data_IF_992410569597
#
_entry.id   IF_992410569597
#
_cell.length_a   1.000
_cell.length_b   1.000
_cell.length_c   1.000
_cell.angle_alpha   90.00
_cell.angle_beta   90.00
_cell.angle_gamma   90.00
#
_symmetry.space_group_name_H-M   'P 1'
#
loop_
_entity.id
_entity.type
_entity.pdbx_description
1 polymer ?
2 water ?
#
# COMPACT_ATOMS: atom_id res chain seq x y z
N UNK A 4 -6.46 -28.68 12.31
CA UNK A 4 -5.12 -28.29 12.75
C UNK A 4 -4.49 -27.32 11.77
N UNK A 5 -3.59 -26.47 12.27
CA UNK A 5 -3.08 -25.34 11.51
C UNK A 5 -1.78 -24.83 12.12
N UNK A 6 -0.82 -24.46 11.29
CA UNK A 6 0.44 -23.92 11.80
C UNK A 6 0.33 -22.43 12.09
N UNK A 7 1.30 -21.91 12.82
CA UNK A 7 1.39 -20.49 13.15
C UNK A 7 2.27 -19.75 12.12
N UNK A 8 1.88 -18.55 11.70
CA UNK A 8 2.73 -17.74 10.83
C UNK A 8 3.62 -16.81 11.64
N UNK A 9 4.92 -16.80 11.36
CA UNK A 9 5.80 -15.82 12.00
C UNK A 9 6.49 -14.97 10.93
N UNK A 10 6.83 -13.75 11.29
CA UNK A 10 7.42 -12.80 10.35
C UNK A 10 8.86 -12.53 10.72
N UNK A 11 9.71 -12.42 9.70
CA UNK A 11 11.12 -12.16 9.90
C UNK A 11 11.61 -11.14 8.86
N UNK A 12 12.40 -10.18 9.32
CA UNK A 12 12.91 -9.13 8.44
C UNK A 12 14.06 -9.66 7.59
N UNK A 13 14.17 -9.18 6.36
CA UNK A 13 15.15 -9.71 5.43
C UNK A 13 16.45 -8.91 5.44
N UNK A 14 17.57 -9.62 5.58
CA UNK A 14 18.87 -8.99 5.60
C UNK A 14 19.17 -8.44 6.97
N UNK A 15 20.25 -7.69 7.08
CA UNK A 15 20.67 -7.14 8.35
C UNK A 15 19.62 -6.19 8.97
N UNK A 16 19.30 -6.39 10.24
CA UNK A 16 18.18 -5.65 10.84
C UNK A 16 18.58 -4.40 11.64
N UNK A 17 19.87 -4.09 11.66
CA UNK A 17 20.37 -2.92 12.40
C UNK A 17 19.60 -1.64 12.05
N UNK A 18 19.12 -1.56 10.81
CA UNK A 18 18.34 -0.42 10.36
C UNK A 18 17.10 -0.24 11.25
N UNK A 19 16.54 -1.35 11.73
CA UNK A 19 15.41 -1.29 12.66
C UNK A 19 15.85 -0.95 14.07
N UNK A 20 16.92 -1.59 14.52
CA UNK A 20 17.46 -1.39 15.87
C UNK A 20 17.83 0.06 16.17
N UNK A 21 18.16 0.83 15.13
CA UNK A 21 18.52 2.24 15.30
C UNK A 21 17.35 3.19 15.14
N UNK A 22 16.18 2.65 14.78
CA UNK A 22 15.01 3.45 14.50
C UNK A 22 14.13 3.64 15.72
N UNK A 23 13.30 4.69 15.71
CA UNK A 23 12.30 4.88 16.75
C UNK A 23 10.91 4.89 16.15
N UNK A 24 10.84 5.27 14.88
CA UNK A 24 9.57 5.32 14.19
C UNK A 24 9.57 4.52 12.91
N UNK A 25 8.57 3.64 12.80
CA UNK A 25 8.47 2.73 11.68
C UNK A 25 7.23 3.04 10.88
N UNK A 26 7.35 3.06 9.55
CA UNK A 26 6.21 3.27 8.67
C UNK A 26 5.97 2.09 7.74
N UNK A 27 4.70 1.79 7.54
CA UNK A 27 4.27 0.84 6.50
C UNK A 27 3.05 1.35 5.75
N UNK A 28 3.16 1.34 4.42
CA UNK A 28 2.03 1.56 3.55
C UNK A 28 1.22 0.28 3.52
N UNK A 29 -0.06 0.38 3.85
CA UNK A 29 -0.97 -0.76 3.79
C UNK A 29 -1.66 -0.84 2.44
N UNK A 30 -1.42 -1.91 1.70
CA UNK A 30 -1.99 -2.10 0.38
C UNK A 30 -3.32 -2.87 0.42
N UNK A 31 -4.26 -2.45 -0.42
CA UNK A 31 -5.55 -3.12 -0.53
C UNK A 31 -5.49 -4.35 -1.42
N UNK A 32 -4.33 -4.57 -2.07
CA UNK A 32 -4.12 -5.76 -2.92
C UNK A 32 -3.44 -6.90 -2.19
N UNK A 33 -2.86 -6.61 -1.04
CA UNK A 33 -2.14 -7.62 -0.27
C UNK A 33 -3.11 -8.56 0.42
N UNK A 34 -2.60 -9.72 0.77
CA UNK A 34 -3.27 -10.61 1.72
C UNK A 34 -2.36 -10.69 2.93
N UNK A 35 -1.15 -10.15 2.77
CA UNK A 35 -0.08 -10.28 3.74
C UNK A 35 -0.07 -9.12 4.72
N UNK A 36 -1.02 -8.21 4.63
CA UNK A 36 -1.08 -7.11 5.59
C UNK A 36 -2.46 -7.06 6.26
N UNK A 37 -3.05 -8.25 6.40
CA UNK A 37 -4.35 -8.40 7.03
C UNK A 37 -4.38 -9.68 7.85
N UNK A 38 -5.18 -9.65 8.92
CA UNK A 38 -5.40 -10.82 9.76
C UNK A 38 -4.16 -11.42 10.38
N UNK A 39 -4.00 -12.72 10.23
CA UNK A 39 -2.88 -13.45 10.83
C UNK A 39 -1.52 -12.84 10.52
N UNK A 40 -1.33 -12.43 9.27
CA UNK A 40 -0.03 -11.93 8.82
C UNK A 40 0.28 -10.56 9.37
N UNK A 41 -0.75 -9.72 9.52
CA UNK A 41 -0.58 -8.43 10.19
C UNK A 41 -0.20 -8.65 11.66
N UNK A 42 -1.02 -9.43 12.37
CA UNK A 42 -0.72 -9.78 13.76
C UNK A 42 0.69 -10.35 13.89
N UNK A 43 1.08 -11.22 12.96
CA UNK A 43 2.46 -11.70 12.93
C UNK A 43 3.46 -10.55 12.84
N UNK A 44 3.15 -9.55 12.01
CA UNK A 44 4.08 -8.44 11.82
C UNK A 44 4.20 -7.64 13.09
N UNK A 45 3.06 -7.29 13.67
CA UNK A 45 3.07 -6.54 14.92
C UNK A 45 3.76 -7.32 16.04
N UNK A 46 3.57 -8.63 16.07
CA UNK A 46 4.31 -9.41 17.06
C UNK A 46 5.83 -9.28 16.91
N UNK A 47 6.35 -9.39 15.68
CA UNK A 47 7.79 -9.32 15.49
C UNK A 47 8.36 -7.95 15.82
N UNK A 48 7.69 -6.89 15.39
CA UNK A 48 8.24 -5.55 15.56
C UNK A 48 8.33 -5.16 17.06
N UNK A 49 7.38 -5.63 17.87
CA UNK A 49 7.40 -5.34 19.31
C UNK A 49 8.60 -5.94 20.04
N UNK A 50 9.25 -6.93 19.41
CA UNK A 50 10.49 -7.47 19.96
C UNK A 50 11.65 -6.45 19.89
N UNK A 51 11.55 -5.52 18.94
CA UNK A 51 12.51 -4.44 18.83
C UNK A 51 12.06 -3.28 19.70
N UNK A 52 12.44 -3.31 20.97
CA UNK A 52 11.83 -2.39 21.93
C UNK A 52 12.33 -0.94 21.76
N UNK A 53 13.21 -0.72 20.78
CA UNK A 53 13.57 0.64 20.41
C UNK A 53 12.48 1.34 19.59
N UNK A 54 11.52 0.57 19.09
CA UNK A 54 10.42 1.13 18.30
C UNK A 54 9.34 1.72 19.20
N UNK A 55 9.25 3.06 19.23
CA UNK A 55 8.26 3.74 20.07
C UNK A 55 6.99 4.05 19.31
N UNK A 56 7.07 4.02 17.97
CA UNK A 56 5.98 4.48 17.12
C UNK A 56 5.93 3.68 15.83
N UNK A 57 4.71 3.32 15.43
CA UNK A 57 4.44 2.67 14.16
C UNK A 57 3.36 3.46 13.40
N UNK A 58 3.67 3.83 12.16
CA UNK A 58 2.70 4.50 11.30
C UNK A 58 2.19 3.60 10.19
N UNK A 59 0.88 3.43 10.12
CA UNK A 59 0.21 2.71 9.03
C UNK A 59 -0.49 3.71 8.09
N UNK A 60 -0.08 3.74 6.82
CA UNK A 60 -0.80 4.57 5.85
C UNK A 60 -1.76 3.69 5.09
N UNK A 61 -3.05 3.99 5.17
CA UNK A 61 -4.07 3.20 4.48
C UNK A 61 -4.18 3.60 3.00
N UNK A 62 -3.67 2.75 2.11
CA UNK A 62 -3.56 3.10 0.69
C UNK A 62 -4.82 2.71 -0.08
N UNK A 63 -5.95 3.38 0.18
CA UNK A 63 -7.18 3.00 -0.50
C UNK A 63 -7.63 4.03 -1.52
N UNK A 64 -7.51 5.31 -1.17
CA UNK A 64 -7.98 6.40 -2.04
C UNK A 64 -7.21 6.44 -3.36
N UNK A 65 -6.02 5.87 -3.34
CA UNK A 65 -5.18 5.77 -4.53
C UNK A 65 -5.93 5.09 -5.68
N UNK A 66 -6.79 4.15 -5.31
CA UNK A 66 -7.52 3.32 -6.27
C UNK A 66 -8.65 3.99 -7.03
N UNK A 67 -9.01 5.22 -6.68
CA UNK A 67 -10.04 5.96 -7.44
C UNK A 67 -9.77 6.03 -8.96
N UNK A 68 -8.50 6.08 -9.34
CA UNK A 68 -8.10 6.04 -10.74
C UNK A 68 -8.62 4.81 -11.44
N UNK A 69 -8.52 3.66 -10.77
CA UNK A 69 -9.03 2.41 -11.33
C UNK A 69 -10.55 2.27 -11.17
N UNK A 70 -11.06 2.67 -10.01
CA UNK A 70 -12.50 2.69 -9.80
C UNK A 70 -13.20 3.61 -10.84
N UNK A 71 -12.58 4.73 -11.20
CA UNK A 71 -13.17 5.59 -12.25
C UNK A 71 -13.21 4.86 -13.59
N UNK A 72 -12.13 4.15 -13.89
CA UNK A 72 -12.01 3.38 -15.11
C UNK A 72 -13.19 2.41 -15.20
N UNK A 73 -13.40 1.65 -14.12
CA UNK A 73 -14.50 0.71 -14.04
C UNK A 73 -15.88 1.37 -14.16
N UNK A 74 -16.09 2.44 -13.40
CA UNK A 74 -17.44 2.98 -13.15
C UNK A 74 -17.84 4.23 -13.95
N UNK A 75 -16.86 4.96 -14.46
CA UNK A 75 -17.13 6.22 -15.16
C UNK A 75 -17.49 7.36 -14.23
N UNK A 76 -17.36 7.16 -12.93
CA UNK A 76 -17.67 8.20 -11.95
C UNK A 76 -16.65 9.35 -12.00
N UNK A 77 -17.05 10.55 -11.54
CA UNK A 77 -16.05 11.60 -11.32
C UNK A 77 -15.01 11.11 -10.31
N UNK A 78 -13.77 11.57 -10.47
CA UNK A 78 -12.65 11.06 -9.68
C UNK A 78 -12.84 11.16 -8.16
N UNK A 79 -13.42 12.25 -7.68
CA UNK A 79 -13.62 12.38 -6.23
C UNK A 79 -14.69 11.41 -5.76
N UNK A 80 -15.68 11.19 -6.61
CA UNK A 80 -16.76 10.26 -6.30
C UNK A 80 -16.31 8.80 -6.42
N UNK A 81 -15.40 8.53 -7.36
CA UNK A 81 -14.73 7.23 -7.39
C UNK A 81 -13.90 7.05 -6.13
N UNK A 82 -13.36 8.16 -5.62
CA UNK A 82 -12.61 8.17 -4.38
C UNK A 82 -13.41 7.73 -3.17
N UNK A 83 -14.65 8.22 -3.05
CA UNK A 83 -15.52 7.74 -1.96
C UNK A 83 -15.72 6.24 -2.03
N UNK A 84 -15.94 5.71 -3.24
CA UNK A 84 -16.12 4.27 -3.44
C UNK A 84 -14.87 3.52 -2.95
N UNK A 85 -13.71 4.03 -3.34
CA UNK A 85 -12.43 3.42 -3.00
C UNK A 85 -12.19 3.41 -1.50
N UNK A 86 -12.65 4.47 -0.83
CA UNK A 86 -12.44 4.57 0.61
C UNK A 86 -13.28 3.57 1.40
N UNK A 87 -14.18 2.86 0.73
CA UNK A 87 -14.92 1.78 1.37
C UNK A 87 -13.96 0.66 1.76
N UNK A 88 -12.93 0.46 0.93
CA UNK A 88 -11.90 -0.55 1.15
C UNK A 88 -11.13 -0.32 2.43
N UNK A 89 -10.77 0.93 2.70
CA UNK A 89 -10.06 1.24 3.93
C UNK A 89 -10.96 1.03 5.15
N UNK A 90 -12.26 1.28 5.01
CA UNK A 90 -13.18 0.99 6.13
C UNK A 90 -13.23 -0.52 6.40
N UNK A 91 -13.21 -1.30 5.33
CA UNK A 91 -13.17 -2.75 5.44
C UNK A 91 -11.92 -3.22 6.15
N UNK A 92 -10.80 -2.54 5.89
CA UNK A 92 -9.54 -2.98 6.45
C UNK A 92 -9.46 -2.70 7.95
N UNK A 93 -9.94 -1.53 8.35
CA UNK A 93 -9.98 -1.11 9.75
C UNK A 93 -10.83 -2.08 10.57
N UNK A 94 -11.93 -2.53 9.98
CA UNK A 94 -12.91 -3.34 10.70
C UNK A 94 -12.49 -4.80 10.72
N UNK A 95 -11.63 -5.19 9.79
CA UNK A 95 -11.11 -6.55 9.76
C UNK A 95 -9.92 -6.72 10.71
N UNK A 96 -9.31 -5.61 11.11
CA UNK A 96 -8.03 -5.67 11.79
C UNK A 96 -7.91 -4.92 13.09
N UNK A 97 -9.01 -4.87 13.84
CA UNK A 97 -9.02 -4.24 15.17
C UNK A 97 -8.04 -4.93 16.13
N UNK A 98 -7.99 -6.25 16.08
CA UNK A 98 -7.13 -7.01 16.99
C UNK A 98 -5.69 -6.55 16.87
N UNK A 99 -5.19 -6.51 15.63
CA UNK A 99 -3.80 -6.11 15.43
C UNK A 99 -3.53 -4.66 15.85
N UNK A 100 -4.46 -3.76 15.55
CA UNK A 100 -4.24 -2.35 15.84
C UNK A 100 -4.13 -2.12 17.34
N UNK A 101 -4.98 -2.81 18.11
CA UNK A 101 -4.99 -2.62 19.56
C UNK A 101 -3.87 -3.36 20.27
N UNK A 102 -3.21 -4.28 19.58
CA UNK A 102 -2.13 -5.06 20.19
C UNK A 102 -0.78 -4.34 20.17
N UNK A 103 -0.68 -3.24 19.41
CA UNK A 103 0.54 -2.45 19.33
C UNK A 103 0.95 -1.84 20.67
N UNK A 104 -0.05 -1.42 21.47
CA UNK A 104 0.20 -0.82 22.78
C UNK A 104 1.15 -1.68 23.63
N UNK A 105 2.14 -1.03 24.27
CA UNK A 105 2.32 0.40 24.48
C UNK A 105 3.01 1.20 23.35
N UNK A 106 3.42 0.54 22.26
CA UNK A 106 3.91 1.23 21.06
C UNK A 106 2.80 2.09 20.48
N UNK A 107 3.09 3.35 20.17
CA UNK A 107 2.00 4.21 19.69
C UNK A 107 1.72 3.99 18.22
N UNK A 108 0.43 3.93 17.91
CA UNK A 108 -0.03 3.74 16.55
C UNK A 108 -0.47 5.08 15.97
N UNK A 109 -0.04 5.35 14.75
CA UNK A 109 -0.62 6.43 13.98
C UNK A 109 -1.24 5.90 12.69
N UNK A 110 -2.54 6.14 12.51
CA UNK A 110 -3.23 5.76 11.28
C UNK A 110 -3.31 6.98 10.35
N UNK A 111 -2.87 6.81 9.10
CA UNK A 111 -2.95 7.88 8.09
C UNK A 111 -3.80 7.45 6.90
N UNK A 112 -4.78 8.26 6.54
CA UNK A 112 -5.59 7.97 5.36
C UNK A 112 -4.91 8.57 4.13
N UNK A 113 -4.80 7.79 3.05
CA UNK A 113 -4.19 8.28 1.81
C UNK A 113 -4.80 9.61 1.42
N UNK A 114 -6.12 9.74 1.58
CA UNK A 114 -6.80 10.96 1.16
C UNK A 114 -6.26 12.19 1.88
N UNK A 115 -5.83 12.01 3.12
CA UNK A 115 -5.26 13.10 3.91
C UNK A 115 -3.95 13.61 3.34
N UNK A 116 -3.18 12.73 2.70
CA UNK A 116 -1.89 13.10 2.15
C UNK A 116 -2.05 13.79 0.80
N UNK A 117 -3.06 13.39 0.05
CA UNK A 117 -3.28 13.90 -1.28
C UNK A 117 -4.07 15.22 -1.28
N UNK A 118 -5.00 15.37 -0.33
CA UNK A 118 -5.93 16.49 -0.36
C UNK A 118 -5.96 17.38 0.88
N UNK A 119 -5.01 17.18 1.79
CA UNK A 119 -4.87 18.05 2.96
C UNK A 119 -5.64 17.52 4.16
N UNK A 120 -5.19 17.90 5.36
CA UNK A 120 -5.84 17.45 6.59
C UNK A 120 -6.25 18.62 7.49
N UNK A 125 -3.57 22.97 1.98
CA UNK A 125 -2.27 23.26 1.39
C UNK A 125 -2.23 22.89 -0.10
N UNK A 126 -1.17 23.30 -0.79
CA UNK A 126 -0.89 22.76 -2.13
C UNK A 126 0.41 21.95 -2.05
N UNK A 127 0.61 21.29 -0.91
CA UNK A 127 1.80 20.51 -0.69
C UNK A 127 1.85 19.32 -1.64
N UNK A 128 0.72 18.61 -1.77
CA UNK A 128 0.69 17.44 -2.62
C UNK A 128 0.85 17.79 -4.11
N UNK A 129 0.13 18.80 -4.60
CA UNK A 129 0.21 19.11 -6.03
C UNK A 129 1.64 19.52 -6.42
N UNK A 130 2.32 20.21 -5.52
CA UNK A 130 3.73 20.55 -5.70
C UNK A 130 4.56 19.27 -5.80
N UNK A 131 4.25 18.31 -4.93
CA UNK A 131 4.98 17.06 -4.97
C UNK A 131 4.75 16.34 -6.30
N UNK A 132 3.51 16.36 -6.79
CA UNK A 132 3.17 15.68 -8.06
C UNK A 132 3.91 16.32 -9.25
N UNK A 133 4.11 17.64 -9.18
CA UNK A 133 4.79 18.37 -10.25
C UNK A 133 6.18 17.81 -10.47
N UNK A 134 6.86 17.50 -9.37
CA UNK A 134 8.21 16.95 -9.44
C UNK A 134 8.16 15.60 -10.12
N UNK A 135 7.21 14.77 -9.70
CA UNK A 135 7.03 13.46 -10.32
C UNK A 135 6.67 13.56 -11.80
N UNK A 136 5.77 14.48 -12.14
CA UNK A 136 5.38 14.70 -13.53
C UNK A 136 6.51 15.29 -14.38
N UNK A 137 7.30 16.20 -13.81
CA UNK A 137 8.48 16.69 -14.53
C UNK A 137 9.44 15.53 -14.81
N UNK A 138 9.64 14.69 -13.80
CA UNK A 138 10.57 13.58 -13.88
C UNK A 138 10.14 12.61 -14.99
N UNK A 139 8.83 12.43 -15.18
CA UNK A 139 8.34 11.54 -16.22
C UNK A 139 8.62 12.11 -17.61
N UNK A 140 8.46 13.43 -17.72
CA UNK A 140 8.74 14.12 -18.98
C UNK A 140 10.24 14.07 -19.29
N UNK A 141 11.08 14.24 -18.26
CA UNK A 141 12.50 14.57 -18.43
C UNK A 141 13.51 13.44 -18.24
N UNK A 142 13.12 12.39 -17.52
CA UNK A 142 14.01 11.27 -17.24
C UNK A 142 13.53 10.03 -18.01
N UNK A 143 14.34 9.60 -18.99
CA UNK A 143 13.96 8.42 -19.79
C UNK A 143 13.97 7.14 -18.95
N UNK A 144 14.80 7.11 -17.91
CA UNK A 144 14.78 5.97 -17.00
C UNK A 144 13.43 5.90 -16.29
N UNK A 145 13.01 7.01 -15.70
CA UNK A 145 11.72 7.01 -15.00
C UNK A 145 10.57 6.87 -15.98
N UNK A 146 10.70 7.46 -17.18
CA UNK A 146 9.63 7.40 -18.16
C UNK A 146 9.38 5.97 -18.59
N UNK A 147 10.46 5.23 -18.80
CA UNK A 147 10.35 3.84 -19.19
C UNK A 147 9.74 2.97 -18.06
N UNK A 148 10.15 3.24 -16.83
CA UNK A 148 9.61 2.57 -15.64
C UNK A 148 8.09 2.73 -15.55
N UNK A 149 7.63 3.97 -15.63
CA UNK A 149 6.20 4.30 -15.66
C UNK A 149 5.51 3.67 -16.86
N UNK A 150 6.14 3.74 -18.03
CA UNK A 150 5.50 3.22 -19.22
C UNK A 150 5.32 1.73 -19.11
N UNK A 151 6.36 1.06 -18.63
CA UNK A 151 6.35 -0.39 -18.45
C UNK A 151 5.22 -0.81 -17.51
N UNK A 152 5.09 -0.12 -16.39
CA UNK A 152 4.01 -0.43 -15.46
C UNK A 152 2.64 -0.24 -16.13
N UNK A 153 2.41 0.96 -16.67
CA UNK A 153 1.10 1.31 -17.21
C UNK A 153 0.69 0.42 -18.39
N UNK A 154 1.67 -0.11 -19.11
CA UNK A 154 1.39 -1.04 -20.19
C UNK A 154 0.97 -2.41 -19.63
N UNK A 155 1.71 -2.88 -18.64
CA UNK A 155 1.42 -4.16 -18.02
C UNK A 155 0.06 -4.11 -17.35
N UNK A 156 -0.14 -3.15 -16.46
CA UNK A 156 -1.36 -3.09 -15.67
C UNK A 156 -2.54 -2.52 -16.44
N UNK A 157 -2.25 -1.76 -17.49
CA UNK A 157 -3.29 -1.38 -18.44
C UNK A 157 -3.92 -2.62 -19.04
N UNK A 158 -3.08 -3.52 -19.53
CA UNK A 158 -3.53 -4.78 -20.11
C UNK A 158 -4.34 -5.62 -19.12
N UNK A 159 -3.80 -5.80 -17.92
CA UNK A 159 -4.46 -6.62 -16.91
C UNK A 159 -5.84 -6.07 -16.62
N UNK A 160 -5.93 -4.76 -16.50
CA UNK A 160 -7.21 -4.13 -16.21
C UNK A 160 -8.19 -4.15 -17.37
N UNK A 161 -7.73 -3.96 -18.60
CA UNK A 161 -8.65 -3.97 -19.73
C UNK A 161 -9.24 -5.36 -19.96
N UNK A 162 -8.42 -6.39 -19.80
CA UNK A 162 -8.92 -7.77 -19.93
C UNK A 162 -9.88 -8.10 -18.80
N UNK A 163 -9.67 -7.49 -17.64
CA UNK A 163 -10.58 -7.65 -16.51
C UNK A 163 -11.94 -7.02 -16.81
N UNK A 164 -11.96 -5.97 -17.63
CA UNK A 164 -13.17 -5.18 -17.83
C UNK A 164 -13.86 -5.32 -19.20
N UNK A 165 -13.19 -5.93 -20.18
CA UNK A 165 -13.66 -5.90 -21.57
C UNK A 165 -15.10 -6.41 -21.78
N UNK A 166 -15.47 -7.46 -21.05
CA UNK A 166 -16.76 -8.12 -21.26
C UNK A 166 -17.94 -7.41 -20.60
N UNK A 167 -17.65 -6.53 -19.65
CA UNK A 167 -18.71 -5.91 -18.87
C UNK A 167 -18.92 -4.43 -19.22
N UNK A 168 -17.94 -3.80 -19.88
CA UNK A 168 -18.07 -2.39 -20.24
C UNK A 168 -17.34 -2.03 -21.53
N UNK A 169 -17.78 -0.97 -22.20
CA UNK A 169 -17.03 -0.46 -23.34
C UNK A 169 -15.77 0.23 -22.82
N UNK A 170 -14.61 -0.32 -23.18
CA UNK A 170 -13.37 0.23 -22.67
C UNK A 170 -12.25 0.11 -23.70
N UNK A 171 -11.33 1.06 -23.63
CA UNK A 171 -10.22 1.09 -24.55
C UNK A 171 -8.93 0.77 -23.81
N UNK A 172 -8.04 0.03 -24.46
CA UNK A 172 -6.71 -0.24 -23.93
C UNK A 172 -5.98 1.04 -23.55
N UNK A 173 -6.27 2.13 -24.27
CA UNK A 173 -5.65 3.42 -23.99
C UNK A 173 -6.21 4.01 -22.71
N UNK A 174 -7.52 3.88 -22.50
CA UNK A 174 -8.12 4.38 -21.27
C UNK A 174 -7.46 3.73 -20.05
N UNK A 175 -7.29 2.41 -20.11
CA UNK A 175 -6.69 1.64 -19.02
C UNK A 175 -5.26 2.04 -18.74
N UNK A 176 -4.51 2.33 -19.80
CA UNK A 176 -3.12 2.76 -19.68
C UNK A 176 -3.00 4.10 -18.98
N UNK A 177 -3.90 5.01 -19.32
CA UNK A 177 -3.89 6.33 -18.70
C UNK A 177 -4.14 6.22 -17.20
N UNK A 178 -5.18 5.48 -16.82
CA UNK A 178 -5.50 5.30 -15.40
C UNK A 178 -4.33 4.66 -14.66
N UNK A 179 -3.69 3.68 -15.30
CA UNK A 179 -2.58 2.99 -14.65
C UNK A 179 -1.40 3.94 -14.48
N UNK A 180 -1.18 4.81 -15.47
CA UNK A 180 -0.11 5.78 -15.40
C UNK A 180 -0.32 6.75 -14.24
N UNK A 181 -1.51 7.32 -14.15
CA UNK A 181 -1.82 8.24 -13.05
C UNK A 181 -1.72 7.54 -11.67
N UNK A 182 -2.22 6.32 -11.59
CA UNK A 182 -2.01 5.49 -10.39
C UNK A 182 -0.54 5.42 -9.95
N UNK A 183 0.32 4.96 -10.84
CA UNK A 183 1.75 4.82 -10.55
C UNK A 183 2.43 6.13 -10.17
N UNK A 184 2.05 7.23 -10.84
CA UNK A 184 2.63 8.53 -10.53
C UNK A 184 2.20 9.00 -9.14
N UNK A 185 0.92 8.82 -8.82
CA UNK A 185 0.49 9.16 -7.46
C UNK A 185 1.27 8.31 -6.46
N UNK A 186 1.32 7.01 -6.71
CA UNK A 186 2.02 6.14 -5.76
C UNK A 186 3.49 6.54 -5.61
N UNK A 187 4.13 6.97 -6.71
CA UNK A 187 5.53 7.36 -6.65
C UNK A 187 5.73 8.62 -5.84
N UNK A 188 4.78 9.53 -5.99
CA UNK A 188 4.86 10.85 -5.38
C UNK A 188 4.70 10.82 -3.88
N UNK A 189 3.90 9.88 -3.41
CA UNK A 189 3.48 9.85 -2.00
C UNK A 189 4.67 9.82 -1.03
N UNK A 190 5.80 9.25 -1.45
CA UNK A 190 6.96 9.18 -0.56
C UNK A 190 7.40 10.57 -0.14
N UNK A 191 7.15 11.55 -1.00
CA UNK A 191 7.45 12.95 -0.69
C UNK A 191 6.50 13.49 0.39
N UNK A 192 5.32 12.91 0.49
CA UNK A 192 4.44 13.24 1.61
C UNK A 192 4.75 12.38 2.87
N UNK A 193 5.18 11.13 2.69
CA UNK A 193 5.55 10.30 3.84
C UNK A 193 6.64 10.95 4.71
N UNK A 194 7.60 11.65 4.10
CA UNK A 194 8.72 12.19 4.87
C UNK A 194 8.24 13.22 5.88
N UNK A 195 7.11 13.86 5.57
CA UNK A 195 6.46 14.79 6.50
C UNK A 195 5.97 14.11 7.79
N UNK A 196 5.90 12.78 7.80
CA UNK A 196 5.42 12.03 8.96
C UNK A 196 6.57 11.63 9.92
N UNK A 197 7.80 11.95 9.52
CA UNK A 197 8.99 11.67 10.34
C UNK A 197 9.15 10.20 10.67
N UNK A 198 9.30 9.37 9.66
CA UNK A 198 9.59 7.96 9.88
C UNK A 198 11.09 7.76 9.77
N UNK A 199 11.60 6.68 10.38
CA UNK A 199 13.05 6.39 10.31
C UNK A 199 13.31 5.13 9.52
N UNK A 200 12.31 4.26 9.45
CA UNK A 200 12.42 3.06 8.66
C UNK A 200 11.06 2.78 8.05
N UNK A 201 11.07 2.28 6.82
CA UNK A 201 9.86 1.94 6.09
C UNK A 201 9.96 0.48 5.71
N UNK A 202 8.84 -0.23 5.72
CA UNK A 202 8.89 -1.67 5.55
C UNK A 202 7.68 -2.17 4.78
N UNK A 203 7.79 -3.38 4.23
CA UNK A 203 6.75 -3.96 3.39
C UNK A 203 6.99 -5.46 3.25
N UNK A 204 5.92 -6.26 3.19
CA UNK A 204 6.11 -7.69 2.93
C UNK A 204 6.43 -7.98 1.46
N UNK A 205 7.58 -7.50 1.01
CA UNK A 205 7.96 -7.64 -0.39
C UNK A 205 8.85 -6.48 -0.78
N UNK A 206 9.12 -6.35 -2.07
CA UNK A 206 10.00 -5.27 -2.50
C UNK A 206 9.28 -3.93 -2.44
N UNK A 207 10.06 -2.89 -2.16
CA UNK A 207 9.60 -1.51 -2.18
C UNK A 207 9.19 -1.10 -3.60
N UNK A 208 8.08 -0.36 -3.72
CA UNK A 208 7.69 0.23 -5.00
C UNK A 208 8.86 0.98 -5.65
N UNK A 209 9.09 0.77 -6.95
CA UNK A 209 10.28 1.32 -7.62
C UNK A 209 10.10 2.80 -7.94
N UNK A 210 8.87 3.20 -8.15
CA UNK A 210 8.54 4.60 -8.34
C UNK A 210 8.94 5.34 -7.08
N UNK A 211 8.58 4.78 -5.93
CA UNK A 211 8.82 5.39 -4.63
C UNK A 211 10.32 5.51 -4.35
N UNK A 212 11.05 4.45 -4.64
CA UNK A 212 12.49 4.46 -4.42
C UNK A 212 13.15 5.49 -5.32
N UNK A 213 12.75 5.49 -6.59
CA UNK A 213 13.33 6.43 -7.55
C UNK A 213 13.12 7.88 -7.14
N UNK A 214 11.86 8.26 -6.92
CA UNK A 214 11.56 9.64 -6.53
C UNK A 214 12.30 10.07 -5.25
N UNK A 215 12.40 9.17 -4.27
CA UNK A 215 13.09 9.49 -3.03
C UNK A 215 14.55 9.79 -3.26
N UNK A 216 15.24 8.92 -3.98
CA UNK A 216 16.66 9.15 -4.27
C UNK A 216 16.87 10.41 -5.06
N UNK A 217 16.07 10.62 -6.09
CA UNK A 217 16.21 11.82 -6.93
C UNK A 217 16.03 13.14 -6.18
N UNK A 218 14.99 13.24 -5.36
CA UNK A 218 14.67 14.52 -4.75
C UNK A 218 15.12 14.69 -3.30
N UNK A 219 15.49 13.59 -2.62
CA UNK A 219 16.10 13.67 -1.29
C UNK A 219 17.62 13.44 -1.36
N UNK A 220 18.08 12.68 -2.36
CA UNK A 220 19.51 12.46 -2.54
C UNK A 220 20.11 11.60 -1.45
N UNK A 221 19.31 10.70 -0.89
CA UNK A 221 19.72 9.80 0.20
C UNK A 221 19.19 8.39 -0.08
N UNK A 222 19.88 7.35 0.42
CA UNK A 222 19.29 6.02 0.28
C UNK A 222 18.01 5.87 1.13
N UNK A 223 16.97 5.28 0.55
CA UNK A 223 15.75 5.05 1.30
C UNK A 223 15.93 3.91 2.33
N UNK A 224 15.52 4.16 3.56
CA UNK A 224 15.68 3.20 4.67
C UNK A 224 14.57 2.17 4.68
N UNK A 225 14.60 1.29 3.69
CA UNK A 225 13.58 0.28 3.50
C UNK A 225 14.12 -1.09 3.90
N UNK A 226 13.28 -1.89 4.54
CA UNK A 226 13.62 -3.28 4.83
C UNK A 226 12.36 -4.12 4.57
N UNK A 227 12.50 -5.26 3.92
CA UNK A 227 11.33 -6.10 3.71
C UNK A 227 11.26 -7.18 4.79
N UNK A 228 10.13 -7.90 4.82
CA UNK A 228 10.01 -9.06 5.68
C UNK A 228 9.27 -10.17 4.94
N UNK A 229 9.45 -11.39 5.45
CA UNK A 229 8.88 -12.59 4.89
C UNK A 229 8.18 -13.39 5.99
N UNK A 230 7.38 -14.36 5.57
CA UNK A 230 6.71 -15.22 6.53
C UNK A 230 7.22 -16.64 6.46
N UNK A 231 7.01 -17.35 7.56
CA UNK A 231 7.31 -18.76 7.69
C UNK A 231 6.22 -19.35 8.58
N UNK A 232 6.01 -20.66 8.54
CA UNK A 232 5.06 -21.25 9.45
C UNK A 232 5.71 -22.31 10.32
N UNK A 233 5.23 -22.44 11.56
CA UNK A 233 5.79 -23.41 12.50
C UNK A 233 4.68 -24.17 13.17
N UNK A 234 4.98 -25.38 13.61
CA UNK A 234 4.11 -26.09 14.54
C UNK A 234 4.12 -25.36 15.87
N UNK A 235 2.97 -25.18 16.48
CA UNK A 235 2.90 -24.65 17.84
C UNK A 235 1.88 -25.41 18.69
N UNK A 236 1.99 -25.26 20.00
CA UNK A 236 1.03 -25.88 20.93
C UNK A 236 -0.40 -25.47 20.61
N UNK A 237 -0.63 -24.17 20.65
CA UNK A 237 -1.96 -23.59 20.45
C UNK A 237 -1.94 -22.60 19.29
N UNK A 238 -2.59 -22.96 18.19
CA UNK A 238 -2.53 -22.11 17.00
C UNK A 238 -3.75 -21.21 16.93
N UNK A 239 -3.50 -19.93 16.67
CA UNK A 239 -4.56 -18.92 16.59
C UNK A 239 -5.17 -18.82 15.18
N UNK A 240 -6.23 -18.02 15.07
CA UNK A 240 -6.89 -17.75 13.80
C UNK A 240 -7.41 -19.03 13.13
N UNK A 241 -7.80 -20.01 13.94
CA UNK A 241 -8.26 -21.29 13.41
C UNK A 241 -9.68 -21.20 12.86
N UNK A 242 -10.41 -20.17 13.28
CA UNK A 242 -11.76 -19.94 12.77
C UNK A 242 -11.75 -18.93 11.64
N UNK A 243 -10.55 -18.52 11.23
CA UNK A 243 -10.40 -17.62 10.10
C UNK A 243 -10.75 -18.36 8.81
N UNK A 244 -11.41 -17.64 7.90
CA UNK A 244 -11.72 -18.20 6.58
C UNK A 244 -10.44 -18.51 5.83
N UNK A 245 -10.36 -19.73 5.32
CA UNK A 245 -9.17 -20.20 4.61
C UNK A 245 -9.24 -19.80 3.13
N UNK A 246 -9.55 -18.52 2.88
CA UNK A 246 -9.67 -18.00 1.51
C UNK A 246 -8.86 -16.73 1.31
N UNK A 247 -7.79 -16.85 0.53
CA UNK A 247 -6.88 -15.72 0.28
C UNK A 247 -7.41 -14.73 -0.75
N UNK A 248 -8.29 -13.84 -0.31
CA UNK A 248 -8.88 -12.83 -1.19
C UNK A 248 -8.50 -11.44 -0.69
N UNK A 249 -7.85 -10.64 -1.54
CA UNK A 249 -7.50 -9.27 -1.17
C UNK A 249 -8.78 -8.47 -0.95
N UNK A 250 -8.67 -7.33 -0.28
CA UNK A 250 -9.83 -6.48 -0.08
C UNK A 250 -10.25 -5.80 -1.41
N UNK A 251 -9.27 -5.52 -2.28
CA UNK A 251 -9.59 -5.03 -3.62
C UNK A 251 -10.41 -6.06 -4.42
N UNK A 252 -9.96 -7.32 -4.41
CA UNK A 252 -10.72 -8.45 -4.96
C UNK A 252 -12.16 -8.51 -4.51
N UNK A 253 -12.36 -8.52 -3.19
CA UNK A 253 -13.71 -8.62 -2.63
C UNK A 253 -14.59 -7.45 -3.05
N UNK A 254 -13.99 -6.26 -3.13
CA UNK A 254 -14.78 -5.07 -3.42
C UNK A 254 -15.16 -5.02 -4.88
N UNK A 255 -14.31 -5.61 -5.73
CA UNK A 255 -14.60 -5.76 -7.16
C UNK A 255 -15.73 -6.77 -7.37
N UNK A 256 -15.55 -7.97 -6.82
CA UNK A 256 -16.58 -9.01 -6.84
C UNK A 256 -17.92 -8.41 -6.40
N UNK A 257 -17.88 -7.63 -5.32
CA UNK A 257 -19.03 -6.90 -4.81
C UNK A 257 -19.68 -6.01 -5.87
N UNK A 258 -18.86 -5.29 -6.63
CA UNK A 258 -19.36 -4.34 -7.61
C UNK A 258 -19.88 -5.02 -8.87
N UNK A 259 -19.50 -6.28 -9.07
CA UNK A 259 -20.09 -7.08 -10.14
C UNK A 259 -21.55 -7.47 -9.86
N UNK A 260 -21.86 -7.70 -8.59
CA UNK A 260 -23.22 -8.06 -8.14
C UNK A 260 -24.24 -7.00 -8.52
N UNK A 261 -23.77 -5.76 -8.67
CA UNK A 261 -24.64 -4.64 -9.02
C UNK A 261 -24.27 -4.04 -10.38
N UNK A 262 -23.54 -4.83 -11.18
CA UNK A 262 -23.18 -4.48 -12.55
C UNK A 262 -22.62 -3.06 -12.69
#
# INVERSE_FOLDING_TARGET
MARYKKMKKAKFQGNVDIIKNAQCLLMGISMNQTHQSGEELYAFINEIKKYTNIKKVIFVITDYLHRHYVQLETGLPLEEAGKEAEKMGESWLQLNEASLNSLSPVELQLVQWKSLVEGSNQIEDTSYSDCLSKTENCYRDDPFFQQMVDTYSNEFGQKHCNRLKNRIEITLEACQQAAKNYFLEESTIILKFISLNFDVITYPGKCNQGINYIYNKYIGKPLNFISYRFRSEHVKNSLFSFSKKTEESINDAHQFRRNIRSHHHHHH
#
